data_IF_094904501590
#
_entry.id   IF_094904501590
#
_cell.length_a   1.000
_cell.length_b   1.000
_cell.length_c   1.000
_cell.angle_alpha   90.00
_cell.angle_beta   90.00
_cell.angle_gamma   90.00
#
_symmetry.space_group_name_H-M   'P 1'
#
loop_
_entity.id
_entity.type
_entity.pdbx_description
1 polymer ?
#
# COMPACT_ATOMS: atom_id res chain seq x y z
N UNK A 1 31.35 49.86 56.35
CA UNK A 1 31.04 50.19 55.17
C UNK A 1 31.22 49.26 54.06
N UNK A 2 30.63 47.61 54.15
CA UNK A 2 30.49 46.78 53.34
C UNK A 2 29.06 46.96 52.29
N UNK A 3 30.08 46.91 50.55
CA UNK A 3 29.44 46.97 49.82
C UNK A 3 28.82 45.36 49.42
N UNK A 4 27.91 44.72 49.49
CA UNK A 4 27.55 43.51 48.82
C UNK A 4 27.78 43.80 47.33
N UNK A 5 28.30 42.42 46.66
CA UNK A 5 28.14 42.53 45.38
C UNK A 5 27.05 41.32 45.16
N UNK A 6 26.48 41.36 44.10
CA UNK A 6 25.27 40.06 43.46
C UNK A 6 25.94 39.73 42.66
N UNK A 7 26.32 38.17 42.40
CA UNK A 7 26.57 37.87 41.88
C UNK A 7 24.82 37.28 40.91
N UNK A 8 24.69 37.40 39.73
CA UNK A 8 23.61 37.15 38.87
C UNK A 8 24.30 35.61 38.26
N UNK A 9 23.51 34.42 38.83
CA UNK A 9 23.82 33.13 37.93
C UNK A 9 22.35 33.06 37.08
N UNK A 10 23.00 32.99 36.13
CA UNK A 10 22.80 32.36 34.59
C UNK A 10 21.98 31.35 34.12
N UNK A 11 20.68 30.61 34.65
CA UNK A 11 20.32 29.65 34.30
C UNK A 11 20.72 29.72 32.72
N UNK A 12 21.05 28.61 32.08
CA UNK A 12 20.89 27.97 30.43
C UNK A 12 19.79 27.00 30.85
N UNK A 13 18.39 27.53 30.36
CA UNK A 13 17.54 26.45 30.30
C UNK A 13 17.94 26.33 28.77
N UNK A 14 18.49 24.99 28.73
CA UNK A 14 18.46 24.00 27.15
C UNK A 14 16.89 23.86 27.14
N UNK A 15 16.29 24.56 26.54
CA UNK A 15 15.04 24.04 25.55
C UNK A 15 15.16 23.27 24.38
N UNK A 16 15.16 21.67 25.03
CA UNK A 16 15.31 20.35 24.22
C UNK A 16 13.79 20.54 23.96
N UNK A 17 14.03 20.96 22.53
CA UNK A 17 12.59 21.11 21.44
C UNK A 17 12.75 20.00 21.04
N UNK A 18 12.01 18.71 21.93
CA UNK A 18 11.75 17.84 20.67
C UNK A 18 10.92 18.06 19.67
N UNK A 19 11.90 18.19 18.43
CA UNK A 19 10.78 18.08 17.47
C UNK A 19 10.22 16.94 16.91
N UNK A 20 8.99 16.15 17.12
CA UNK A 20 8.45 15.26 16.62
C UNK A 20 8.50 15.42 14.66
N UNK A 21 9.94 14.91 14.58
CA UNK A 21 9.67 14.86 13.31
C UNK A 21 8.70 13.62 12.68
N UNK A 22 7.84 13.63 11.82
CA UNK A 22 6.99 12.65 11.38
C UNK A 22 7.85 11.92 10.72
N UNK A 23 7.70 10.41 11.29
CA UNK A 23 8.46 9.10 10.43
C UNK A 23 8.37 9.68 8.70
N UNK A 24 9.43 9.29 7.93
CA UNK A 24 9.14 9.41 6.42
C UNK A 24 8.08 8.01 5.88
N UNK A 25 7.88 7.40 6.66
CA UNK A 25 7.24 6.28 6.04
C UNK A 25 7.76 5.75 5.12
N UNK A 26 6.87 5.39 3.77
CA UNK A 26 7.49 4.51 2.40
C UNK A 26 7.93 6.14 1.64
N UNK A 27 8.28 7.26 2.18
CA UNK A 27 9.07 8.57 1.24
C UNK A 27 10.47 8.53 2.06
N UNK A 28 11.52 7.59 1.17
CA UNK A 28 12.58 8.01 1.22
C UNK A 28 12.97 8.44 0.00
N UNK A 29 14.81 8.70 0.43
CA UNK A 29 15.66 9.47 -0.89
C UNK A 29 16.14 8.46 -1.58
N UNK A 30 16.36 7.40 -1.32
CA UNK A 30 16.75 5.98 -2.15
C UNK A 30 16.13 4.91 -2.19
N UNK A 31 16.07 3.76 -3.22
CA UNK A 31 15.72 2.42 -3.31
C UNK A 31 16.23 2.06 -4.21
N UNK A 32 16.28 0.53 -3.92
CA UNK A 32 16.62 -0.28 -4.50
C UNK A 32 15.41 -0.86 -5.99
N UNK A 33 15.62 0.05 -7.05
CA UNK A 33 15.19 -0.46 -8.19
C UNK A 33 15.04 -2.16 -8.67
N UNK A 34 13.79 -2.55 -8.51
CA UNK A 34 13.32 -3.69 -9.48
C UNK A 34 12.21 -3.28 -9.99
N UNK A 35 12.10 -3.78 -11.82
CA UNK A 35 11.32 -3.99 -12.62
C UNK A 35 10.83 -5.39 -12.74
N UNK A 36 9.66 -5.50 -13.44
CA UNK A 36 9.04 -6.89 -14.00
C UNK A 36 8.80 -6.48 -15.10
N UNK A 37 9.78 -7.09 -16.35
CA UNK A 37 9.11 -6.47 -17.89
C UNK A 37 8.22 -7.54 -18.20
N UNK A 38 7.83 -8.92 -17.37
CA UNK A 38 7.14 -9.70 -18.05
C UNK A 38 5.61 -9.53 -18.66
N UNK A 39 5.33 -9.41 -19.53
CA UNK A 39 3.90 -9.20 -19.90
C UNK A 39 3.03 -10.12 -19.20
N UNK A 40 2.16 -9.23 -18.57
CA UNK A 40 1.47 -9.38 -17.24
C UNK A 40 0.03 -10.83 -18.00
N UNK A 41 -0.09 -11.75 -16.65
CA UNK A 41 -1.24 -12.68 -17.25
C UNK A 41 -2.53 -11.79 -17.37
N UNK A 42 -3.12 -12.29 -18.18
CA UNK A 42 -4.13 -11.17 -18.81
C UNK A 42 -4.84 -11.00 -17.59
N UNK A 43 -5.07 -9.69 -17.15
CA UNK A 43 -5.67 -9.17 -16.11
C UNK A 43 -7.17 -9.44 -15.81
N UNK A 44 -7.57 -10.55 -15.71
CA UNK A 44 -8.99 -10.65 -15.03
C UNK A 44 -9.70 -9.96 -13.46
N UNK A 45 -10.01 -9.14 -14.05
CA UNK A 45 -11.02 -8.53 -12.88
C UNK A 45 -11.91 -9.47 -12.72
N UNK A 46 -12.31 -9.61 -11.64
CA UNK A 46 -13.63 -10.37 -11.52
C UNK A 46 -14.74 -9.44 -11.44
N UNK A 47 -16.25 -9.93 -11.83
CA UNK A 47 -17.29 -9.38 -11.90
C UNK A 47 -17.53 -8.24 -10.97
N UNK A 48 -17.60 -9.15 -9.56
CA UNK A 48 -18.08 -8.09 -8.50
C UNK A 48 -17.39 -6.83 -8.32
N UNK A 49 -15.78 -7.73 -8.50
CA UNK A 49 -15.08 -5.92 -8.88
C UNK A 49 -15.82 -4.73 -9.97
N UNK A 50 -15.94 -5.35 -10.87
CA UNK A 50 -16.44 -4.48 -11.88
C UNK A 50 -17.38 -3.87 -11.27
N UNK A 51 -18.60 -4.55 -10.73
CA UNK A 51 -19.89 -3.62 -9.88
C UNK A 51 -19.73 -2.75 -9.33
N UNK A 52 -18.32 -2.94 -8.02
CA UNK A 52 -17.66 -1.51 -7.54
C UNK A 52 -16.59 -0.82 -7.58
N UNK A 53 -16.33 -0.58 -9.15
CA UNK A 53 -15.63 0.26 -9.71
C UNK A 53 -16.78 0.48 -10.09
N UNK A 54 -16.90 2.26 -10.00
CA UNK A 54 -18.52 3.26 -10.24
C UNK A 54 -18.20 3.87 -11.70
N UNK A 55 -17.23 2.69 -12.82
CA UNK A 55 -17.49 3.26 -13.86
C UNK A 55 -19.03 2.49 -14.95
N UNK A 56 -19.94 2.38 -14.16
CA UNK A 56 -21.50 2.20 -14.78
C UNK A 56 -21.67 3.61 -15.70
N UNK A 57 -22.24 3.34 -16.64
CA UNK A 57 -22.86 4.69 -17.23
C UNK A 57 -24.27 5.23 -16.59
N UNK A 58 -24.31 6.47 -16.35
CA UNK A 58 -25.11 7.11 -16.09
C UNK A 58 -26.67 6.96 -15.91
N UNK A 59 -27.06 6.20 -17.10
CA UNK A 59 -28.57 5.86 -18.13
C UNK A 59 -28.67 4.61 -18.30
N UNK A 60 -30.02 4.08 -17.59
CA UNK A 60 -30.27 2.58 -18.76
C UNK A 60 -31.21 2.99 -19.65
N UNK A 61 -30.42 2.92 -20.84
CA UNK A 61 -30.61 3.23 -22.06
C UNK A 61 -29.73 4.26 -23.19
N UNK A 62 -28.65 4.64 -22.71
CA UNK A 62 -27.79 4.85 -23.62
C UNK A 62 -26.74 4.05 -24.07
N UNK A 63 -26.92 3.40 -25.13
CA UNK A 63 -25.57 2.38 -25.96
C UNK A 63 -24.51 3.03 -24.99
N UNK A 64 -23.68 1.98 -24.29
CA UNK A 64 -22.43 2.53 -23.64
C UNK A 64 -21.15 2.67 -24.52
N UNK A 65 -21.46 4.46 -24.94
CA UNK A 65 -19.99 5.28 -25.39
C UNK A 65 -19.44 4.51 -24.04
N UNK A 66 -19.06 3.58 -23.55
CA UNK A 66 -18.06 2.30 -23.65
C UNK A 66 -16.37 3.23 -23.45
N UNK A 67 -16.41 3.38 -22.11
CA UNK A 67 -14.88 3.98 -21.63
C UNK A 67 -14.13 3.25 -21.93
N UNK A 68 -13.11 3.78 -23.06
CA UNK A 68 -12.25 3.09 -23.30
C UNK A 68 -10.95 2.59 -22.18
N UNK A 69 -10.72 0.92 -21.75
CA UNK A 69 -9.90 0.45 -20.61
C UNK A 69 -8.88 0.57 -21.30
N UNK A 70 -8.13 1.22 -20.22
CA UNK A 70 -6.30 1.33 -20.52
C UNK A 70 -5.74 0.95 -19.54
N UNK A 71 -5.02 -0.09 -19.75
CA UNK A 71 -4.20 -0.68 -18.77
C UNK A 71 -2.71 0.01 -18.40
N UNK A 72 -2.72 0.88 -17.00
CA UNK A 72 -1.77 0.92 -16.68
C UNK A 72 -0.51 0.81 -15.89
N UNK A 73 0.80 1.18 -15.70
CA UNK A 73 1.90 1.05 -14.90
C UNK A 73 1.52 1.20 -13.44
N UNK A 74 2.02 0.66 -12.37
CA UNK A 74 1.52 0.77 -10.60
C UNK A 74 3.15 0.54 -10.20
N UNK A 75 3.50 1.19 -9.07
CA UNK A 75 4.94 1.34 -8.70
C UNK A 75 4.64 1.19 -7.39
N UNK A 76 4.96 -0.06 -6.67
CA UNK A 76 4.61 -0.76 -5.17
C UNK A 76 6.74 -0.25 -4.47
N UNK A 77 6.22 0.24 -3.11
CA UNK A 77 6.80 0.55 -2.59
C UNK A 77 7.13 -0.54 -1.65
N UNK A 78 8.42 -1.07 -0.24
CA UNK A 78 8.39 -1.41 0.75
C UNK A 78 9.66 -0.70 1.03
N UNK A 79 9.14 0.08 2.66
CA UNK A 79 10.34 0.16 3.29
C UNK A 79 10.55 0.07 5.12
N UNK A 80 11.89 -0.47 5.36
CA UNK A 80 11.70 -0.68 6.78
C UNK A 80 11.38 0.29 7.36
N UNK A 81 10.59 -0.12 8.64
CA UNK A 81 10.72 0.44 10.03
C UNK A 81 11.64 -0.06 11.00
N UNK A 82 12.17 -0.92 10.47
CA UNK A 82 12.45 -1.83 11.87
C UNK A 82 14.32 -2.51 10.76
N UNK A 83 15.17 -2.45 11.23
CA UNK A 83 15.96 -2.87 10.36
C UNK A 83 16.06 -4.55 10.01
N UNK A 84 16.59 -4.63 8.97
CA UNK A 84 16.48 -5.80 8.53
C UNK A 84 15.17 -6.58 7.91
N UNK A 85 14.46 -5.74 8.51
CA UNK A 85 12.72 -6.51 7.88
C UNK A 85 12.17 -6.84 6.63
N UNK A 86 13.24 -5.92 5.75
CA UNK A 86 12.98 -5.44 4.08
C UNK A 86 14.64 -5.78 3.60
N UNK A 87 14.33 -6.88 2.28
CA UNK A 87 15.83 -6.78 1.93
C UNK A 87 16.19 -5.40 1.11
N UNK A 88 17.40 -5.51 1.52
CA UNK A 88 17.75 -3.76 0.93
C UNK A 88 17.48 -2.69 1.45
N UNK A 89 16.28 -2.76 2.53
CA UNK A 89 15.85 -1.72 3.15
C UNK A 89 14.56 -0.82 2.74
N UNK A 90 14.91 -0.51 1.80
CA UNK A 90 13.97 0.51 0.83
C UNK A 90 14.16 -0.46 -0.56
N UNK A 91 13.12 -0.64 -0.97
CA UNK A 91 12.56 -1.44 -2.12
C UNK A 91 11.57 -0.52 -3.10
N UNK A 92 11.77 -0.52 -4.21
CA UNK A 92 10.72 -0.06 -5.28
C UNK A 92 10.95 -1.13 -6.66
N UNK A 93 9.24 -1.37 -6.24
CA UNK A 93 9.25 -2.54 -7.52
C UNK A 93 8.14 -1.74 -8.66
N UNK A 94 8.46 -1.85 -10.20
CA UNK A 94 7.59 -1.03 -10.93
C UNK A 94 6.93 -2.37 -11.63
N UNK A 95 5.50 -2.18 -11.90
CA UNK A 95 4.90 -3.53 -12.64
C UNK A 95 4.44 -2.81 -13.69
N UNK A 96 4.60 -3.56 -14.95
CA UNK A 96 4.25 -3.43 -15.91
C UNK A 96 2.83 -2.98 -16.15
N UNK A 97 2.11 -2.80 -17.56
CA UNK A 97 0.54 -2.21 -17.66
C UNK A 97 -0.26 -3.17 -17.46
N UNK A 98 -1.19 -2.93 -16.34
CA UNK A 98 -2.04 -3.75 -15.88
C UNK A 98 -1.61 -4.74 -14.60
N UNK A 99 -0.54 -4.94 -14.49
CA UNK A 99 0.32 -4.86 -12.94
C UNK A 99 0.97 -6.41 -12.75
N UNK A 100 0.54 -6.76 -11.63
CA UNK A 100 1.05 -7.95 -11.42
C UNK A 100 0.99 -8.73 -10.27
N UNK A 101 2.21 -9.88 -10.27
CA UNK A 101 2.26 -10.44 -8.42
C UNK A 101 3.46 -10.12 -7.86
N UNK A 102 3.66 -9.47 -6.88
CA UNK A 102 4.69 -9.54 -6.09
C UNK A 102 3.93 -10.70 -4.61
N UNK A 103 5.08 -11.85 -4.70
CA UNK A 103 6.14 -12.61 -3.84
C UNK A 103 6.73 -11.94 -2.95
N UNK A 104 5.89 -11.67 -1.27
CA UNK A 104 6.50 -11.27 -0.80
C UNK A 104 7.64 -12.13 0.11
N UNK A 105 7.57 -13.05 -0.16
CA UNK A 105 8.95 -14.31 0.85
C UNK A 105 10.29 -13.85 -0.04
N UNK A 106 10.06 -13.05 -1.10
CA UNK A 106 11.61 -12.79 -2.08
C UNK A 106 11.97 -11.28 -1.51
N UNK A 107 11.22 -10.81 -0.30
CA UNK A 107 11.71 -9.42 -0.06
C UNK A 107 11.40 -8.97 1.85
N UNK A 108 10.80 -10.21 2.32
CA UNK A 108 10.47 -9.82 3.45
C UNK A 108 11.13 -10.60 4.19
N UNK A 109 11.83 -10.64 5.31
CA UNK A 109 12.99 -11.35 5.96
C UNK A 109 12.13 -12.22 7.22
N UNK A 110 12.87 -13.22 7.45
CA UNK A 110 12.54 -13.42 8.89
C UNK A 110 12.54 -12.55 10.04
N UNK A 111 13.32 -11.62 9.78
CA UNK A 111 12.99 -10.56 11.31
C UNK A 111 11.77 -9.78 11.55
N UNK A 112 11.49 -9.97 13.11
CA UNK A 112 10.39 -9.57 13.64
C UNK A 112 10.31 -7.92 13.27
N UNK A 113 9.04 -7.15 12.70
CA UNK A 113 9.25 -5.81 12.79
C UNK A 113 8.37 -5.09 12.01
N UNK A 114 8.49 -3.79 11.63
CA UNK A 114 7.64 -3.14 10.97
C UNK A 114 7.70 -2.58 9.81
N UNK A 115 7.37 -2.30 9.01
CA UNK A 115 7.65 -1.96 7.74
C UNK A 115 6.31 -0.92 6.82
N UNK A 116 6.99 -0.40 5.87
CA UNK A 116 5.57 0.49 5.65
C UNK A 116 5.23 -0.09 3.81
N UNK A 117 4.14 -0.01 3.55
CA UNK A 117 3.80 -0.13 2.12
C UNK A 117 3.54 0.66 1.20
N UNK A 118 4.20 1.64 0.14
CA UNK A 118 3.36 2.37 -0.36
C UNK A 118 2.74 2.13 -1.60
N UNK A 119 2.24 3.03 -2.35
CA UNK A 119 2.10 2.53 -3.62
C UNK A 119 1.92 3.88 -4.89
N UNK A 120 1.97 4.29 -5.94
CA UNK A 120 2.13 4.93 -7.26
C UNK A 120 1.39 4.68 -7.80
N UNK A 121 0.59 5.03 -8.76
CA UNK A 121 -0.63 4.97 -9.72
C UNK A 121 -0.51 6.25 -10.33
N UNK A 122 0.63 6.79 -11.19
CA UNK A 122 0.64 8.36 -12.22
C UNK A 122 -0.83 8.75 -12.56
N UNK A 123 -1.72 7.98 -13.11
CA UNK A 123 -3.06 7.83 -13.48
C UNK A 123 -3.89 8.68 -12.67
N UNK A 124 -3.88 8.78 -11.45
CA UNK A 124 -4.75 9.10 -10.05
C UNK A 124 -4.50 10.97 -10.23
N UNK A 125 -3.58 11.33 -10.88
CA UNK A 125 -3.01 12.95 -10.59
C UNK A 125 -3.59 13.67 -11.32
N UNK A 126 -4.57 13.66 -12.24
CA UNK A 126 -5.29 14.47 -13.45
C UNK A 126 -6.44 13.71 -13.35
N UNK A 127 -6.86 12.19 -12.33
CA UNK A 127 -8.06 12.18 -12.54
C UNK A 127 -9.50 12.54 -12.27
N UNK A 128 -10.60 12.16 -12.80
CA UNK A 128 -12.09 13.36 -12.32
C UNK A 128 -12.10 12.05 -11.33
N UNK A 129 -12.25 10.77 -11.39
CA UNK A 129 -12.64 10.10 -10.39
C UNK A 129 -11.84 9.12 -10.19
N UNK A 130 -11.46 8.80 -8.84
CA UNK A 130 -10.62 7.74 -8.50
C UNK A 130 -11.17 6.70 -7.62
N UNK A 131 -11.00 5.28 -7.49
CA UNK A 131 -11.16 4.13 -6.85
C UNK A 131 -10.10 3.37 -6.55
N UNK A 132 -9.82 3.09 -5.37
CA UNK A 132 -9.28 1.53 -4.81
C UNK A 132 -9.97 0.56 -4.02
N UNK A 133 -9.98 -0.47 -4.47
CA UNK A 133 -10.74 -1.96 -4.21
C UNK A 133 -9.52 -2.56 -3.45
N UNK A 134 -9.53 -3.73 -2.61
CA UNK A 134 -8.93 -4.21 -1.86
C UNK A 134 -10.20 -5.53 -2.15
N UNK A 135 -9.46 -6.92 -2.51
CA UNK A 135 -9.76 -8.52 -2.64
C UNK A 135 -9.00 -9.11 -1.80
N UNK A 136 -9.70 -9.41 -0.56
CA UNK A 136 -8.66 -10.38 0.70
C UNK A 136 -8.68 -11.32 -0.15
N UNK A 137 -7.48 -12.45 -0.09
CA UNK A 137 -7.12 -13.81 -0.55
C UNK A 137 -6.64 -14.46 1.30
N UNK A 138 -6.69 -13.25 1.92
CA UNK A 138 -5.88 -13.87 3.38
C UNK A 138 -6.92 -14.64 3.90
N UNK A 139 -6.99 -15.93 4.59
CA UNK A 139 -7.39 -16.32 5.62
C UNK A 139 -7.62 -15.47 6.75
N UNK A 140 -8.58 -15.70 7.62
CA UNK A 140 -8.84 -14.83 8.97
C UNK A 140 -7.73 -15.89 9.64
N UNK A 141 -7.13 -15.46 10.48
CA UNK A 141 -6.29 -15.77 11.82
C UNK A 141 -6.62 -15.24 12.90
N UNK A 142 -6.12 -16.24 14.22
CA UNK A 142 -6.60 -15.34 15.17
C UNK A 142 -4.88 -15.63 15.93
N UNK A 143 -4.47 -14.70 16.45
CA UNK A 143 -2.98 -14.55 17.12
C UNK A 143 -3.15 -13.95 18.32
N UNK A 144 -3.42 -14.74 19.43
CA UNK A 144 -3.07 -14.26 20.71
C UNK A 144 -4.86 -14.01 20.63
N UNK A 145 -5.25 -13.14 21.35
CA UNK A 145 -6.88 -12.58 21.45
C UNK A 145 -7.15 -12.16 20.31
N UNK A 146 -7.05 -11.56 19.33
CA UNK A 146 -7.09 -10.78 18.02
C UNK A 146 -7.32 -11.70 17.04
N UNK A 147 -8.67 -11.12 16.08
CA UNK A 147 -8.35 -12.16 14.83
C UNK A 147 -7.94 -10.82 13.99
N UNK A 148 -7.06 -11.14 13.25
CA UNK A 148 -6.48 -10.90 11.72
C UNK A 148 -6.98 -11.09 10.70
N UNK A 149 -6.72 -9.95 9.26
CA UNK A 149 -7.56 -10.29 8.01
C UNK A 149 -9.06 -9.68 8.32
N UNK A 150 -9.16 -10.08 6.65
CA UNK A 150 -10.64 -9.75 6.29
C UNK A 150 -11.45 -10.99 6.03
N UNK A 151 -10.80 -12.41 5.60
CA UNK A 151 -10.97 -13.95 4.98
C UNK A 151 -11.23 -13.06 3.65
N UNK A 152 -11.45 -14.78 3.20
CA UNK A 152 -11.07 -15.43 1.75
C UNK A 152 -12.40 -14.33 1.18
N UNK A 153 -12.05 -13.68 -0.11
CA UNK A 153 -13.03 -13.08 -1.41
C UNK A 153 -13.66 -12.05 -0.98
N UNK A 154 -13.65 -11.16 0.20
CA UNK A 154 -14.04 -10.28 0.96
C UNK A 154 -13.51 -8.60 0.00
N UNK A 155 -14.29 -8.09 -0.59
CA UNK A 155 -14.16 -6.85 -1.56
C UNK A 155 -14.41 -5.50 -0.35
N UNK A 156 -13.61 -4.89 -0.58
CA UNK A 156 -13.62 -3.64 0.32
C UNK A 156 -13.02 -2.54 -0.54
N UNK A 157 -14.35 -1.59 -0.62
CA UNK A 157 -13.37 -0.23 -1.29
C UNK A 157 -12.95 0.53 0.44
N UNK A 158 -11.70 0.72 -0.13
CA UNK A 158 -10.28 1.36 0.46
C UNK A 158 -10.40 3.20 -0.01
N UNK A 159 -11.01 3.09 -1.00
CA UNK A 159 -10.71 4.27 -1.47
C UNK A 159 -9.84 5.82 -0.48
N UNK A 160 -10.91 6.07 0.49
CA UNK A 160 -10.54 7.17 1.26
C UNK A 160 -9.88 6.79 2.08
N UNK A 161 -9.38 5.71 3.01
CA UNK A 161 -9.02 5.33 3.88
C UNK A 161 -7.28 5.29 2.86
N UNK A 162 -6.86 4.66 1.80
CA UNK A 162 -5.89 4.42 0.94
C UNK A 162 -5.44 5.53 0.65
N UNK A 163 -6.17 6.73 0.09
CA UNK A 163 -5.49 7.91 -0.31
C UNK A 163 -5.07 8.45 1.18
N UNK A 164 -5.19 8.79 2.05
CA UNK A 164 -5.47 9.32 3.70
C UNK A 164 -4.31 8.67 4.46
N UNK A 165 -3.83 7.23 3.50
CA UNK A 165 -2.70 6.54 4.21
C UNK A 165 -1.35 6.52 2.72
N UNK A 166 -1.80 6.87 2.04
CA UNK A 166 -0.36 7.06 0.99
C UNK A 166 -0.09 8.65 1.22
N UNK A 167 -0.76 9.68 1.18
CA UNK A 167 -0.50 11.23 1.82
C UNK A 167 0.09 11.32 3.42
N UNK A 168 0.22 10.35 4.05
CA UNK A 168 0.81 10.34 5.08
C UNK A 168 1.98 9.18 5.26
N UNK A 169 2.12 8.26 5.76
CA UNK A 169 3.40 7.27 5.79
C UNK A 169 3.27 5.84 4.92
N UNK A 170 2.50 5.90 4.27
CA UNK A 170 1.82 4.74 3.53
C UNK A 170 1.13 3.70 4.55
N UNK A 171 0.93 2.50 4.03
CA UNK A 171 0.16 1.04 4.82
C UNK A 171 1.35 0.65 5.79
N UNK A 172 1.15 1.22 7.41
CA UNK A 172 1.88 0.70 8.48
C UNK A 172 1.59 -1.08 8.57
N UNK A 173 2.58 -1.89 8.57
CA UNK A 173 2.21 -3.12 8.51
C UNK A 173 3.75 -4.26 9.31
N UNK A 174 3.23 -5.43 10.05
CA UNK A 174 3.69 -5.76 10.78
C UNK A 174 4.41 -7.57 10.40
N UNK A 175 5.68 -7.60 10.59
CA UNK A 175 5.81 -9.07 10.19
C UNK A 175 6.36 -10.02 11.41
N UNK A 176 5.71 -9.90 12.82
CA UNK A 176 6.23 -10.70 13.74
C UNK A 176 4.41 -11.47 13.64
N UNK A 177 4.58 -13.06 13.64
CA UNK A 177 3.94 -13.48 13.03
C UNK A 177 3.56 -13.52 11.79
N UNK A 178 3.70 -13.17 10.81
CA UNK A 178 3.10 -12.56 9.66
C UNK A 178 2.01 -12.14 9.57
N UNK A 179 1.87 -11.34 10.55
CA UNK A 179 0.27 -10.51 10.48
C UNK A 179 0.44 -9.43 8.96
N UNK A 180 1.24 -9.11 8.66
CA UNK A 180 1.23 -8.32 7.43
C UNK A 180 0.37 -8.96 5.70
N UNK A 181 0.81 -10.59 6.09
CA UNK A 181 0.16 -11.56 4.92
C UNK A 181 -1.36 -11.76 5.66
N UNK A 182 -1.80 -11.62 6.83
CA UNK A 182 -3.36 -10.86 6.57
C UNK A 182 -3.95 -9.83 6.08
N UNK A 183 -3.33 -8.52 6.19
CA UNK A 183 -3.19 -7.56 5.93
C UNK A 183 -3.09 -6.82 4.30
N UNK A 184 -1.79 -7.76 3.49
CA UNK A 184 -1.89 -7.84 2.52
C UNK A 184 -2.27 -8.57 1.47
N UNK A 185 -2.46 -10.13 1.75
CA UNK A 185 -2.58 -10.92 1.25
C UNK A 185 -3.93 -10.82 0.37
N UNK A 186 -3.75 -10.92 -1.08
CA UNK A 186 -4.71 -10.52 -1.72
C UNK A 186 -4.56 -9.58 -3.06
N UNK A 187 -5.73 -8.43 -3.58
CA UNK A 187 -5.28 -8.04 -4.56
C UNK A 187 -5.78 -6.66 -4.75
N UNK A 188 -4.87 -5.84 -4.92
CA UNK A 188 -5.62 -3.90 -4.86
C UNK A 188 -5.64 -4.13 -6.28
N UNK A 189 -6.72 -3.22 -6.63
CA UNK A 189 -7.27 -2.98 -7.99
C UNK A 189 -7.72 -1.07 -7.48
N UNK A 190 -6.36 -0.71 -8.42
CA UNK A 190 -6.71 0.87 -9.21
C UNK A 190 -7.22 1.05 -10.09
N UNK A 191 -8.72 2.08 -10.33
CA UNK A 191 -8.89 2.96 -10.90
C UNK A 191 -9.29 4.54 -11.37
N UNK A 192 -8.87 4.82 -12.17
CA UNK A 192 -9.02 6.13 -12.70
C UNK A 192 -9.56 6.50 -13.86
N UNK A 193 -11.03 7.68 -13.58
CA UNK A 193 -11.37 8.39 -14.88
C UNK A 193 -10.69 9.23 -15.25
N UNK A 194 -10.38 9.35 -16.66
CA UNK A 194 -9.64 10.66 -17.55
C UNK A 194 -10.09 10.77 -18.31
N UNK A 195 -11.43 11.64 -18.61
CA UNK A 195 -12.19 11.61 -19.69
C UNK A 195 -13.19 10.10 -20.15
N UNK A 196 -12.73 10.11 -21.55
CA UNK A 196 -13.63 9.21 -22.13
C UNK A 196 -13.25 7.28 -21.24
N UNK A 197 -11.92 7.31 -20.83
CA UNK A 197 -10.81 6.42 -20.54
C UNK A 197 -11.04 6.28 -18.89
N UNK A 198 -10.74 5.14 -18.85
CA UNK A 198 -10.62 4.06 -16.91
C UNK A 198 -9.38 3.83 -17.46
N UNK A 199 -8.30 4.05 -16.96
CA UNK A 199 -6.98 3.46 -16.71
C UNK A 199 -7.07 2.52 -14.94
N UNK A 200 -6.98 1.04 -15.93
CA UNK A 200 -6.47 0.08 -14.14
C UNK A 200 -5.12 -0.57 -14.09
N UNK A 201 -5.07 -0.49 -13.26
CA UNK A 201 -3.78 -1.42 -12.46
C UNK A 201 -4.13 -2.13 -11.46
N UNK A 202 -3.66 -3.18 -11.36
CA UNK A 202 -3.65 -4.04 -10.06
C UNK A 202 -2.44 -5.15 -9.46
N UNK A 203 -2.21 -5.04 -8.19
CA UNK A 203 -1.11 -5.85 -7.61
C UNK A 203 -1.77 -6.38 -6.98
N UNK A 204 -1.28 -8.09 -7.54
CA UNK A 204 -1.56 -9.70 -6.02
C UNK A 204 -0.60 -9.67 -5.21
N UNK A 205 -0.66 -9.44 -3.81
CA UNK A 205 0.63 -10.18 -3.20
C UNK A 205 0.19 -11.05 -2.68
N UNK A 206 1.34 -11.83 -2.67
CA UNK A 206 1.84 -13.83 -2.13
C UNK A 206 2.44 -13.90 -1.73
N UNK A 207 2.44 -14.74 -0.78
CA UNK A 207 3.92 -15.72 -0.17
C UNK A 207 4.06 -16.94 -0.73
N UNK A 208 5.23 -17.18 -1.06
CA UNK A 208 5.20 -18.58 -1.75
C UNK A 208 5.54 -19.55 -0.25
N UNK A 209 6.30 -19.06 0.09
CA UNK A 209 6.70 -20.01 1.50
C UNK A 209 5.91 -19.98 2.56
N UNK A 210 4.72 -18.97 2.76
CA UNK A 210 3.34 -19.12 3.98
C UNK A 210 2.41 -19.65 2.79
N UNK A 211 2.02 -20.39 1.69
CA UNK A 211 1.02 -20.61 1.19
C UNK A 211 -0.68 -20.87 2.06
N UNK A 212 -0.22 -21.62 2.87
CA UNK A 212 -1.19 -21.71 4.20
C UNK A 212 -1.87 -20.80 4.54
N UNK A 213 -1.69 -19.52 4.29
CA UNK A 213 -2.23 -18.23 4.92
C UNK A 213 -3.24 -17.63 3.58
N UNK A 214 -3.24 -17.88 2.37
CA UNK A 214 -4.17 -17.57 1.53
C UNK A 214 -4.86 -18.75 0.86
N UNK A 215 -6.33 -18.13 0.92
CA UNK A 215 -7.45 -19.21 0.31
C UNK A 215 -6.95 -19.59 -1.15
N UNK A 216 -7.18 -21.01 -1.35
CA UNK A 216 -7.40 -21.29 -2.81
C UNK A 216 -8.19 -20.75 -3.86
N UNK A 217 -7.34 -20.34 -4.77
CA UNK A 217 -8.31 -19.91 -6.27
C UNK A 217 -9.23 -21.34 -6.66
N UNK A 218 -10.79 -20.30 -6.47
CA UNK A 218 -11.96 -21.18 -6.92
C UNK A 218 -12.39 -20.78 -7.94
#
# INVERSE_FOLDING_TARGET
MMKRSVQAASIWMFLLLGACTKEPGYHVSEYQEIKFEDVPEEVKIPTKAWDLLEFKPAVEGATSLGKNLIFSELTVYLVEKNPGVVEGEAIKIQLPRGGGTIDLSRFITDRRGTFYVGFEFPEFTDATGKKVLFLSKARKRRLGSEIFGAGCNQYFDITDEFFKKMKAEGLKVNSTQDRYLSVLGGSFLFAAEKGADVHLAQVRFTNSQQPQFFCEER
#
